data_IF_573245289857
#
_entry.id   IF_573245289857
#
_cell.length_a   1.000
_cell.length_b   1.000
_cell.length_c   1.000
_cell.angle_alpha   90.00
_cell.angle_beta   90.00
_cell.angle_gamma   90.00
#
_symmetry.space_group_name_H-M   'P 1'
#
loop_
_entity.id
_entity.type
_entity.pdbx_description
1 polymer ?
#
# COMPACT_ATOMS: atom_id res chain seq x y z
N UNK A 1 11.90 14.18 8.32
CA UNK A 1 11.11 14.35 9.66
C UNK A 1 11.96 13.42 10.77
N UNK A 2 12.80 14.89 11.00
CA UNK A 2 14.34 14.35 12.38
C UNK A 2 13.57 15.54 13.27
N UNK A 3 12.52 15.59 13.68
CA UNK A 3 11.63 16.31 14.65
C UNK A 3 10.60 15.58 15.02
N UNK A 4 10.07 14.37 15.01
CA UNK A 4 9.41 13.70 15.43
C UNK A 4 9.83 13.60 16.84
N UNK A 5 9.98 14.51 17.46
CA UNK A 5 9.80 14.75 19.44
C UNK A 5 9.08 14.92 19.41
N UNK A 6 7.85 13.98 20.10
CA UNK A 6 6.34 14.42 20.59
C UNK A 6 5.22 12.83 20.81
N UNK A 7 5.67 11.70 20.79
CA UNK A 7 4.76 10.76 21.31
C UNK A 7 5.24 9.30 21.37
N UNK A 8 6.01 9.80 22.93
CA UNK A 8 6.44 8.33 23.19
C UNK A 8 5.98 7.27 23.57
N UNK A 9 4.78 7.39 23.50
CA UNK A 9 4.04 6.07 23.43
C UNK A 9 3.83 5.72 22.09
N UNK A 10 3.47 6.65 20.74
CA UNK A 10 3.39 5.93 19.60
C UNK A 10 4.37 5.08 19.42
N UNK A 11 5.83 5.82 19.52
CA UNK A 11 6.92 5.15 19.39
C UNK A 11 6.92 3.74 19.93
N UNK A 12 6.54 4.04 21.18
CA UNK A 12 6.66 2.06 22.05
C UNK A 12 5.47 1.18 21.11
N UNK A 13 4.52 1.76 20.83
CA UNK A 13 3.06 1.19 20.35
C UNK A 13 3.41 0.54 18.87
N UNK A 14 3.93 1.17 17.92
CA UNK A 14 4.65 1.57 16.39
C UNK A 14 4.80 -0.07 16.35
N UNK A 15 6.16 -0.51 17.07
CA UNK A 15 6.64 -1.71 16.17
C UNK A 15 5.65 -3.07 17.31
N UNK A 16 5.08 -3.30 18.19
CA UNK A 16 4.18 -4.46 18.77
C UNK A 16 2.76 -4.37 17.51
N UNK A 17 2.61 -2.88 16.78
CA UNK A 17 1.23 -2.70 16.15
C UNK A 17 1.47 -3.26 14.65
N UNK A 18 3.08 -3.02 14.49
CA UNK A 18 3.31 -3.43 13.03
C UNK A 18 3.47 -5.20 13.10
N UNK A 19 4.11 -5.53 14.29
CA UNK A 19 4.31 -7.27 14.16
C UNK A 19 2.72 -7.59 13.82
N UNK A 20 2.04 -7.05 14.79
CA UNK A 20 0.46 -7.42 14.52
C UNK A 20 0.07 -7.75 13.04
N UNK A 21 0.16 -6.51 12.45
CA UNK A 21 -0.16 -6.45 11.53
C UNK A 21 0.48 -7.62 10.12
N UNK A 22 1.40 -7.96 10.10
CA UNK A 22 2.38 -8.89 9.49
C UNK A 22 1.97 -9.93 9.96
N UNK A 23 1.34 -10.43 11.21
CA UNK A 23 1.03 -12.30 11.82
C UNK A 23 -0.33 -12.12 11.05
N UNK A 24 -1.28 -11.22 11.73
CA UNK A 24 -2.43 -10.84 10.64
C UNK A 24 -2.93 -11.23 9.13
N UNK A 25 -1.85 -10.31 8.03
CA UNK A 25 -1.64 -10.37 7.29
C UNK A 25 -1.36 -12.02 6.64
N UNK A 26 -0.27 -12.29 7.37
CA UNK A 26 0.21 -13.78 7.05
C UNK A 26 -1.11 -15.23 7.60
N UNK A 27 -1.51 -14.88 8.47
CA UNK A 27 -2.56 -15.74 8.79
C UNK A 27 -3.74 -15.69 8.06
N UNK A 28 -4.53 -14.61 7.29
CA UNK A 28 -5.09 -14.49 6.97
C UNK A 28 -4.94 -14.95 5.39
N UNK A 29 -3.74 -14.71 4.86
CA UNK A 29 -3.65 -14.95 3.38
C UNK A 29 -3.60 -16.63 3.72
N UNK A 30 -2.85 -17.30 4.46
CA UNK A 30 -2.87 -18.85 4.84
C UNK A 30 -4.44 -19.60 4.90
N UNK A 31 -5.34 -18.61 5.68
CA UNK A 31 -6.34 -18.82 6.08
C UNK A 31 -7.43 -18.89 4.78
N UNK A 32 -7.10 -18.35 3.53
CA UNK A 32 -7.67 -17.95 2.25
C UNK A 32 -7.31 -19.33 1.70
N UNK A 33 -6.09 -19.75 1.68
CA UNK A 33 -5.57 -21.26 1.03
C UNK A 33 -6.46 -22.36 1.62
N UNK A 34 -6.47 -22.29 2.62
CA UNK A 34 -7.11 -23.42 3.92
C UNK A 34 -8.45 -23.29 3.57
N UNK A 35 -9.31 -22.49 3.60
CA UNK A 35 -10.59 -22.52 3.21
C UNK A 35 -11.36 -22.87 1.52
N UNK A 36 -9.84 -23.15 1.10
CA UNK A 36 -10.85 -23.33 -0.43
C UNK A 36 -11.38 -24.66 -0.27
N UNK A 37 -12.42 -24.88 -1.23
CA UNK A 37 -12.68 -26.03 -1.98
C UNK A 37 -12.03 -27.29 -2.61
N UNK A 38 -11.93 -28.49 -2.65
CA UNK A 38 -12.02 -29.18 -3.37
C UNK A 38 -12.13 -28.93 -5.23
N UNK A 39 -11.42 -29.24 -5.68
CA UNK A 39 -11.14 -28.32 -7.24
C UNK A 39 -12.14 -29.50 -7.89
N UNK A 40 -11.72 -30.31 -7.89
CA UNK A 40 -12.53 -31.27 -9.18
C UNK A 40 -14.24 -31.15 -8.85
N UNK A 41 -14.72 -31.77 -7.70
CA UNK A 41 -16.06 -31.69 -7.03
C UNK A 41 -16.46 -30.00 -7.12
N UNK A 42 -15.75 -29.09 -6.77
CA UNK A 42 -16.16 -27.80 -6.92
C UNK A 42 -16.52 -27.13 -8.51
N UNK A 43 -15.44 -27.46 -9.31
CA UNK A 43 -15.75 -26.93 -10.62
C UNK A 43 -17.35 -27.87 -10.89
N UNK A 44 -17.87 -29.09 -10.69
CA UNK A 44 -19.12 -29.79 -11.40
C UNK A 44 -20.00 -29.19 -10.70
N UNK A 45 -20.10 -29.02 -9.38
CA UNK A 45 -21.20 -28.19 -8.51
C UNK A 45 -21.23 -26.33 -8.99
N UNK A 46 -19.66 -25.75 -9.31
CA UNK A 46 -20.58 -24.55 -10.04
C UNK A 46 -20.70 -24.51 -11.30
N UNK A 47 -20.63 -25.41 -12.40
CA UNK A 47 -21.21 -25.45 -13.09
C UNK A 47 -22.56 -25.66 -13.49
N UNK A 48 -23.21 -26.42 -12.86
CA UNK A 48 -24.19 -26.93 -12.41
C UNK A 48 -24.93 -25.51 -11.77
N UNK A 49 -24.76 -24.85 -11.37
CA UNK A 49 -25.72 -23.59 -10.73
C UNK A 49 -25.45 -22.49 -11.92
N UNK A 50 -24.53 -22.63 -12.97
CA UNK A 50 -24.51 -21.71 -14.10
C UNK A 50 -25.69 -21.99 -15.15
N UNK A 51 -25.84 -20.58 -15.68
CA UNK A 51 -26.21 -20.57 -16.85
C UNK A 51 -26.18 -21.65 -17.77
N UNK A 52 -26.44 -21.89 -18.73
CA UNK A 52 -25.86 -23.07 -20.16
C UNK A 52 -24.94 -22.11 -20.47
N UNK A 53 -23.37 -22.14 -20.26
CA UNK A 53 -22.11 -21.85 -20.43
C UNK A 53 -21.79 -22.40 -21.87
N UNK A 54 -21.02 -21.47 -22.85
CA UNK A 54 -20.54 -21.93 -24.14
C UNK A 54 -19.30 -23.15 -23.97
N UNK A 55 -19.03 -24.13 -24.87
CA UNK A 55 -18.06 -25.21 -24.55
C UNK A 55 -16.81 -24.74 -24.23
N UNK A 56 -16.21 -23.67 -24.93
CA UNK A 56 -14.94 -23.21 -24.62
C UNK A 56 -14.52 -22.93 -23.01
N UNK A 57 -16.13 -22.14 -22.69
CA UNK A 57 -15.77 -21.98 -21.19
C UNK A 57 -15.13 -23.04 -19.99
N UNK A 58 -16.41 -24.49 -20.71
CA UNK A 58 -16.58 -25.42 -20.01
C UNK A 58 -15.22 -26.25 -19.68
N UNK A 59 -14.83 -26.39 -20.56
CA UNK A 59 -13.20 -27.06 -21.41
C UNK A 59 -12.23 -26.19 -20.52
N UNK A 60 -12.15 -24.87 -20.29
CA UNK A 60 -11.27 -23.90 -19.44
C UNK A 60 -10.81 -24.62 -18.27
N UNK A 61 -9.31 -24.10 -17.99
CA UNK A 61 -9.23 -25.10 -15.91
C UNK A 61 -10.21 -23.25 -15.65
N UNK A 62 -10.95 -23.51 -15.18
CA UNK A 62 -11.20 -22.26 -13.90
C UNK A 62 -11.16 -22.99 -12.81
N UNK A 63 -10.69 -21.98 -12.03
CA UNK A 63 -10.38 -22.33 -10.78
C UNK A 63 -11.32 -21.66 -9.93
N UNK A 64 -11.88 -22.43 -8.99
CA UNK A 64 -13.08 -21.96 -7.77
C UNK A 64 -12.45 -21.48 -7.05
N UNK A 65 -12.56 -20.61 -6.23
CA UNK A 65 -11.68 -19.53 -5.26
C UNK A 65 -12.79 -20.20 -4.23
N UNK A 66 -13.70 -19.81 -4.32
CA UNK A 66 -15.09 -20.04 -3.01
C UNK A 66 -16.17 -20.51 -3.53
N UNK A 67 -16.85 -21.77 -3.45
CA UNK A 67 -18.17 -22.10 -3.21
C UNK A 67 -19.39 -21.25 -2.35
N UNK A 68 -18.96 -21.16 -1.43
CA UNK A 68 -19.60 -20.57 0.11
C UNK A 68 -18.94 -19.11 0.21
N UNK A 69 -19.15 -18.39 -0.03
CA UNK A 69 -18.94 -17.08 -0.35
C UNK A 69 -18.80 -16.44 1.21
N UNK A 70 -19.55 -17.03 2.43
CA UNK A 70 -19.88 -16.08 3.46
C UNK A 70 -18.40 -16.04 4.27
N UNK A 71 -17.60 -16.94 4.67
CA UNK A 71 -16.07 -16.58 5.42
C UNK A 71 -15.28 -15.41 4.55
N UNK A 72 -15.11 -15.64 3.40
CA UNK A 72 -14.47 -14.50 2.47
C UNK A 72 -14.82 -13.53 2.52
N UNK A 73 -16.16 -13.33 2.56
CA UNK A 73 -17.22 -11.94 2.31
C UNK A 73 -17.08 -11.51 3.70
N UNK A 74 -16.99 -12.26 4.81
CA UNK A 74 -17.48 -11.87 6.39
C UNK A 74 -15.76 -11.31 6.72
N UNK A 75 -14.40 -12.00 6.25
CA UNK A 75 -13.46 -11.73 6.25
C UNK A 75 -13.01 -10.25 5.44
N UNK A 76 -13.41 -9.76 4.07
CA UNK A 76 -13.50 -8.74 3.47
C UNK A 76 -14.45 -7.57 4.14
N UNK A 77 -15.58 -7.90 5.10
CA UNK A 77 -16.50 -7.00 5.31
C UNK A 77 -15.85 -5.91 6.67
N UNK A 78 -14.82 -7.01 7.59
CA UNK A 78 -14.30 -6.90 8.71
C UNK A 78 -12.93 -5.73 8.47
N UNK A 79 -12.04 -7.06 7.57
CA UNK A 79 -10.83 -6.19 7.73
C UNK A 79 -10.84 -5.04 6.42
N UNK A 80 -11.64 -4.87 5.66
CA UNK A 80 -11.44 -3.49 4.59
C UNK A 80 -11.46 -2.19 5.21
N UNK A 81 -13.25 -2.21 6.03
CA UNK A 81 -13.34 -1.38 6.66
C UNK A 81 -12.40 -0.83 7.82
N UNK A 82 -11.43 -1.80 8.37
CA UNK A 82 -10.51 -1.58 9.36
C UNK A 82 -9.31 -0.89 8.83
N UNK A 83 -9.14 -1.19 7.80
CA UNK A 83 -7.61 -0.77 6.86
C UNK A 83 -8.09 0.43 6.39
N UNK A 84 -9.27 0.67 5.89
CA UNK A 84 -9.43 2.18 5.76
C UNK A 84 -10.03 3.08 6.69
N UNK A 85 -10.24 2.98 7.82
CA UNK A 85 -10.07 3.22 8.98
C UNK A 85 -8.50 3.87 9.19
N UNK A 86 -7.80 3.03 9.89
CA UNK A 86 -6.57 3.05 9.73
C UNK A 86 -5.58 4.01 8.88
N UNK A 87 -5.69 3.82 7.86
CA UNK A 87 -5.06 4.62 6.52
C UNK A 87 -5.78 5.99 7.03
N UNK A 88 -7.20 6.43 6.56
CA UNK A 88 -7.50 7.55 7.00
C UNK A 88 -6.75 8.23 8.52
N UNK A 89 -6.54 7.91 9.28
CA UNK A 89 -6.13 8.15 10.66
C UNK A 89 -4.71 8.35 10.42
N UNK A 90 -3.95 7.84 9.75
CA UNK A 90 -2.66 7.68 9.40
C UNK A 90 -2.59 9.59 8.28
N UNK A 91 -3.07 9.13 7.42
CA UNK A 91 -3.37 10.15 6.78
C UNK A 91 -3.54 11.84 7.20
N UNK A 92 -4.80 11.70 7.66
CA UNK A 92 -4.97 13.13 8.81
C UNK A 92 -4.27 13.57 9.59
N UNK A 93 -3.58 12.67 10.47
CA UNK A 93 -2.40 13.02 11.22
C UNK A 93 -0.96 13.58 10.57
N UNK A 94 -1.18 12.38 9.62
CA UNK A 94 0.01 12.85 8.80
C UNK A 94 0.02 14.35 8.26
N UNK A 95 -1.48 14.87 7.69
CA UNK A 95 -1.30 16.55 7.21
C UNK A 95 -1.74 17.14 7.96
N UNK A 96 -2.25 16.67 9.63
CA UNK A 96 -2.06 18.06 10.48
C UNK A 96 -1.16 18.45 11.33
N UNK A 97 -0.22 16.85 11.30
CA UNK A 97 1.24 17.22 11.85
C UNK A 97 2.53 17.72 11.07
N UNK A 98 2.17 17.56 10.09
CA UNK A 98 2.79 18.41 8.57
C UNK A 98 2.81 19.94 8.30
N UNK A 99 1.80 20.02 8.46
CA UNK A 99 0.87 21.17 8.44
C UNK A 99 1.17 22.25 10.19
N UNK A 100 1.27 21.72 10.56
CA UNK A 100 1.36 22.36 12.12
C UNK A 100 2.88 22.75 11.99
N UNK A 101 3.76 21.70 11.77
CA UNK A 101 5.26 21.72 11.50
C UNK A 101 6.17 22.74 10.65
N UNK A 102 5.46 22.90 9.77
CA UNK A 102 5.29 24.06 8.49
C UNK A 102 5.25 25.07 8.82
N UNK A 103 3.68 25.31 9.95
CA UNK A 103 3.29 26.83 9.90
C UNK A 103 4.32 27.49 11.41
N UNK A 104 5.03 26.59 12.23
CA UNK A 104 5.64 26.95 13.55
C UNK A 104 6.86 27.79 12.73
N UNK A 105 7.59 27.83 11.51
CA UNK A 105 8.27 28.69 11.22
C UNK A 105 9.89 28.53 12.40
N UNK A 106 9.66 27.14 13.38
CA UNK A 106 10.80 27.33 13.90
C UNK A 106 12.40 26.54 13.18
N UNK A 107 11.79 25.91 11.75
CA UNK A 107 12.92 25.75 10.60
C UNK A 107 13.89 27.11 9.75
N UNK A 108 14.89 26.71 9.09
CA UNK A 108 15.59 27.51 8.26
C UNK A 108 15.32 27.54 7.27
N UNK A 109 14.62 27.97 6.39
CA UNK A 109 13.97 28.43 4.61
C UNK A 109 14.49 27.34 3.84
N UNK A 110 15.57 26.67 3.96
CA UNK A 110 16.39 25.47 3.19
C UNK A 110 15.35 24.50 4.03
N UNK A 111 14.84 23.85 5.03
CA UNK A 111 14.48 22.78 5.60
C UNK A 111 13.28 23.05 5.27
N UNK A 112 12.11 24.20 5.70
CA UNK A 112 11.13 24.35 5.09
C UNK A 112 10.84 24.06 3.80
N UNK A 113 11.83 24.56 2.51
CA UNK A 113 11.38 24.12 1.17
C UNK A 113 11.74 22.25 0.95
N UNK A 114 12.92 22.00 2.20
CA UNK A 114 12.59 20.82 1.87
C UNK A 114 11.33 19.93 2.59
N UNK A 115 10.92 20.42 3.40
CA UNK A 115 9.89 19.33 4.53
C UNK A 115 8.81 20.11 3.17
N UNK A 116 8.05 20.71 2.91
CA UNK A 116 7.23 21.14 1.70
C UNK A 116 7.04 20.53 0.86
N UNK A 117 8.13 20.25 -0.21
CA UNK A 117 8.57 19.18 -1.22
C UNK A 117 8.21 18.33 -1.05
N UNK A 118 9.02 17.52 0.35
CA UNK A 118 8.17 16.16 0.80
C UNK A 118 7.02 15.74 1.16
N UNK A 119 6.18 16.94 1.47
CA UNK A 119 4.93 16.78 2.22
C UNK A 119 4.05 16.54 1.28
N UNK A 120 4.24 17.39 -0.03
CA UNK A 120 3.10 17.61 -1.26
C UNK A 120 3.66 16.13 -2.16
N UNK A 121 4.84 16.08 -1.83
CA UNK A 121 5.46 14.04 -3.17
C UNK A 121 4.02 13.26 -1.83
N UNK A 122 3.86 13.47 -0.37
CA UNK A 122 3.35 12.37 0.63
C UNK A 122 2.16 12.67 -0.07
N UNK A 123 1.19 13.51 0.19
CA UNK A 123 0.50 13.50 -0.54
C UNK A 123 -0.35 13.07 -1.78
N UNK A 124 0.54 13.37 -2.71
CA UNK A 124 0.39 12.81 -4.35
C UNK A 124 0.14 11.04 -3.99
N UNK A 125 1.22 10.72 -2.88
CA UNK A 125 1.59 9.15 -2.77
C UNK A 125 0.44 8.28 -1.89
N UNK A 126 -0.22 9.13 -0.66
CA UNK A 126 -1.28 8.97 -0.67
C UNK A 126 -2.54 9.04 -1.52
N UNK A 127 -2.29 9.49 -2.60
CA UNK A 127 -3.51 9.40 -3.78
C UNK A 127 -3.97 8.11 -4.19
N UNK A 128 -2.48 7.73 -4.56
CA UNK A 128 -2.34 6.26 -4.73
C UNK A 128 -3.32 4.87 -4.78
N UNK A 129 -3.45 4.52 -3.48
CA UNK A 129 -4.01 3.95 -2.87
C UNK A 129 -5.43 4.23 -2.66
N UNK A 130 -6.01 4.94 -2.85
CA UNK A 130 -7.17 5.70 -2.92
C UNK A 130 -8.11 5.55 -4.32
N UNK A 131 -7.18 5.73 -5.20
CA UNK A 131 -7.55 5.41 -6.18
C UNK A 131 -7.18 3.61 -6.92
N UNK A 132 -6.58 2.97 -6.84
CA UNK A 132 -6.10 1.85 -6.83
C UNK A 132 -6.66 0.90 -6.42
N UNK A 133 -6.64 1.35 -4.88
CA UNK A 133 -7.64 -0.07 -3.93
C UNK A 133 -8.99 0.35 -3.46
N UNK A 134 -9.34 1.54 -3.21
CA UNK A 134 -10.48 2.41 -2.23
C UNK A 134 -11.32 2.32 -3.42
N UNK A 135 -11.24 2.75 -4.49
CA UNK A 135 -12.18 2.96 -5.95
C UNK A 135 -12.60 1.40 -5.95
N UNK A 136 -11.98 0.83 -6.12
CA UNK A 136 -12.37 -0.72 -6.70
C UNK A 136 -13.08 -1.24 -5.68
N UNK A 137 -12.83 -0.89 -4.43
CA UNK A 137 -13.96 -1.57 -3.49
C UNK A 137 -14.85 -1.46 -3.12
N UNK A 138 -15.08 -0.08 -3.18
CA UNK A 138 -16.45 0.30 -2.95
C UNK A 138 -17.31 0.10 -4.44
N UNK A 139 -16.81 -0.25 -5.33
CA UNK A 139 -17.12 -0.46 -6.74
C UNK A 139 -18.18 -1.91 -6.20
N UNK A 140 -16.88 -3.20 -5.74
CA UNK A 140 -17.39 -4.28 -5.30
C UNK A 140 -18.21 -4.26 -4.31
N UNK A 141 -18.07 -3.39 -3.15
CA UNK A 141 -19.55 -3.29 -1.73
C UNK A 141 -20.45 -3.07 -2.62
N UNK A 142 -20.81 -2.24 -3.79
CA UNK A 142 -22.19 -1.41 -4.27
C UNK A 142 -22.89 -2.95 -4.90
N UNK A 143 -21.57 -3.35 -6.03
CA UNK A 143 -22.25 -5.04 -6.66
C UNK A 143 -22.70 -5.63 -6.16
N UNK A 144 -22.20 -6.28 -4.60
CA UNK A 144 -22.93 -6.58 -3.67
C UNK A 144 -24.04 -6.52 -3.04
N UNK A 145 -23.97 -5.08 -2.15
CA UNK A 145 -25.14 -4.75 -1.54
C UNK A 145 -26.49 -4.91 -2.69
N UNK A 146 -25.85 -4.17 -3.69
CA UNK A 146 -27.71 -4.22 -4.83
C UNK A 146 -27.79 -5.39 -5.80
N UNK A 147 -27.01 -6.19 -5.30
CA UNK A 147 -26.87 -7.18 -6.19
C UNK A 147 -26.49 -7.37 -7.50
N UNK A 148 -25.66 -6.30 -8.36
CA UNK A 148 -25.67 -5.59 -9.52
C UNK A 148 -24.61 -6.26 -9.95
N UNK A 149 -24.24 -7.28 -10.50
CA UNK A 149 -23.07 -7.56 -10.93
C UNK A 149 -22.77 -7.61 -12.62
N UNK A 150 -21.78 -6.63 -12.88
CA UNK A 150 -20.92 -6.23 -14.09
C UNK A 150 -19.78 -6.53 -14.00
N UNK A 151 -19.46 -8.20 -15.02
CA UNK A 151 -18.11 -8.72 -14.79
C UNK A 151 -17.26 -7.93 -15.56
N UNK A 152 -17.46 -7.35 -16.70
CA UNK A 152 -16.58 -6.22 -17.47
C UNK A 152 -15.76 -5.29 -15.93
N UNK A 153 -17.15 -4.43 -15.52
CA UNK A 153 -16.33 -3.41 -14.07
C UNK A 153 -15.61 -3.94 -13.46
N UNK A 154 -16.06 -5.50 -12.77
CA UNK A 154 -15.64 -6.04 -11.71
C UNK A 154 -14.17 -6.37 -12.50
N UNK A 155 -13.67 -6.92 -13.57
CA UNK A 155 -12.37 -7.05 -13.94
C UNK A 155 -11.62 -6.08 -14.02
N UNK A 156 -11.76 -4.87 -14.60
CA UNK A 156 -11.38 -3.72 -14.62
C UNK A 156 -11.00 -3.19 -12.74
N UNK A 157 -11.92 -3.54 -11.89
CA UNK A 157 -11.48 -3.35 -10.62
C UNK A 157 -10.37 -4.23 -10.32
N UNK A 158 -10.47 -5.52 -10.28
CA UNK A 158 -9.30 -6.58 -10.11
C UNK A 158 -8.35 -6.72 -10.99
N UNK A 159 -7.85 -5.72 -12.03
CA UNK A 159 -6.90 -5.25 -13.04
C UNK A 159 -6.42 -3.93 -12.02
N UNK A 160 -6.92 -2.94 -11.99
CA UNK A 160 -6.47 -1.87 -11.12
C UNK A 160 -6.04 -2.14 -9.97
N UNK A 161 -6.90 -3.23 -9.37
CA UNK A 161 -5.89 -3.67 -7.60
C UNK A 161 -4.78 -4.37 -8.11
N UNK A 162 -4.93 -4.84 -9.22
CA UNK A 162 -3.49 -5.59 -9.64
C UNK A 162 -1.99 -5.01 -9.71
N UNK A 163 -2.76 -3.64 -9.98
CA UNK A 163 -1.54 -2.71 -10.95
C UNK A 163 -1.13 -1.89 -9.40
N UNK A 164 -1.65 -2.07 -8.32
CA UNK A 164 -1.46 -0.74 -7.23
C UNK A 164 0.45 -0.96 -6.83
N UNK A 165 1.00 -2.28 -6.93
CA UNK A 165 1.73 -1.98 -6.60
C UNK A 165 3.02 -1.46 -7.24
N UNK A 166 2.51 -1.73 -9.04
CA UNK A 166 3.87 -1.26 -9.91
C UNK A 166 3.04 0.41 -9.75
N UNK A 167 1.88 1.02 -9.58
CA UNK A 167 1.76 2.49 -9.89
C UNK A 167 2.24 3.16 -8.69
N UNK A 168 2.38 2.36 -7.45
CA UNK A 168 2.71 2.96 -6.17
C UNK A 168 4.08 2.90 -6.38
N UNK A 169 4.97 1.98 -6.69
CA UNK A 169 6.46 2.22 -6.92
C UNK A 169 6.83 3.51 -7.83
N UNK A 170 5.85 3.30 -9.38
CA UNK A 170 6.28 4.51 -9.79
C UNK A 170 6.43 6.03 -9.65
N UNK A 171 4.81 5.96 -8.71
CA UNK A 171 4.69 7.51 -8.02
C UNK A 171 6.10 7.85 -7.14
N UNK A 172 6.05 6.98 -6.34
CA UNK A 172 7.49 6.88 -5.43
C UNK A 172 8.68 7.31 -6.54
N UNK A 173 8.91 6.55 -7.43
CA UNK A 173 10.51 7.13 -8.08
C UNK A 173 10.60 8.58 -8.50
N UNK A 174 9.33 8.79 -9.12
CA UNK A 174 8.83 9.93 -9.93
C UNK A 174 8.96 11.17 -9.12
N UNK A 175 8.08 11.21 -7.63
CA UNK A 175 7.50 12.48 -7.13
C UNK A 175 8.81 13.29 -6.34
N UNK A 176 9.80 11.72 -5.90
CA UNK A 176 10.58 12.51 -4.84
C UNK A 176 12.00 12.01 -5.68
N UNK A 177 12.22 13.89 -5.23
CA UNK A 177 14.04 14.36 -6.00
C UNK A 177 15.03 13.44 -5.50
N UNK A 178 14.96 12.57 -4.09
CA UNK A 178 16.31 11.65 -3.90
C UNK A 178 15.69 10.60 -5.02
N UNK A 179 15.18 10.15 -4.99
CA UNK A 179 14.68 8.37 -6.10
C UNK A 179 14.91 8.91 -7.09
N UNK A 180 14.19 9.82 -7.60
CA UNK A 180 14.82 10.39 -8.92
C UNK A 180 16.59 10.49 -9.24
N UNK A 181 17.09 10.90 -8.75
CA UNK A 181 18.49 11.15 -8.44
C UNK A 181 19.19 9.73 -8.72
N UNK A 182 18.83 9.21 -7.48
CA UNK A 182 19.10 7.87 -7.90
C UNK A 182 19.06 6.75 -8.97
N UNK A 183 17.86 7.11 -9.62
CA UNK A 183 17.53 6.16 -11.09
C UNK A 183 17.95 6.95 -11.84
N UNK A 184 18.39 8.15 -12.01
CA UNK A 184 19.21 8.66 -12.86
C UNK A 184 21.08 8.59 -12.92
N UNK A 185 21.53 8.29 -11.82
CA UNK A 185 22.77 7.79 -11.66
C UNK A 185 23.07 6.45 -12.06
N UNK A 186 21.96 5.44 -11.87
CA UNK A 186 22.15 4.06 -12.61
C UNK A 186 22.60 4.24 -14.17
N UNK A 187 21.56 4.79 -14.88
CA UNK A 187 21.83 4.94 -16.15
C UNK A 187 22.71 5.87 -16.81
N UNK A 188 22.97 6.94 -16.18
CA UNK A 188 23.89 8.07 -16.52
C UNK A 188 24.64 8.25 -15.69
N UNK A 189 25.70 7.43 -15.66
CA UNK A 189 27.33 7.62 -14.11
C UNK A 189 27.59 8.74 -14.39
N UNK A 190 27.19 10.30 -13.71
CA UNK A 190 27.87 11.32 -13.28
C UNK A 190 29.30 10.84 -12.37
N UNK A 191 30.61 11.22 -12.67
CA UNK A 191 31.62 10.90 -12.20
C UNK A 191 31.22 11.52 -10.98
N UNK A 192 31.01 12.83 -10.68
CA UNK A 192 30.81 13.70 -10.21
C UNK A 192 29.14 12.89 -9.02
N UNK A 193 28.96 12.08 -9.22
CA UNK A 193 27.66 12.08 -8.49
C UNK A 193 28.08 10.55 -7.61
N UNK A 194 28.66 9.82 -8.21
CA UNK A 194 29.92 9.00 -7.12
C UNK A 194 30.41 9.88 -6.37
N UNK A 195 31.20 10.42 -6.35
CA UNK A 195 32.09 11.20 -5.34
C UNK A 195 30.75 11.89 -4.42
N UNK A 196 29.90 12.39 -4.60
CA UNK A 196 28.31 13.21 -3.95
C UNK A 196 27.84 12.13 -2.75
N UNK A 197 27.54 10.78 -3.64
CA UNK A 197 26.94 9.94 -2.78
C UNK A 197 28.18 9.47 -2.03
N UNK A 198 28.88 8.86 -2.42
CA UNK A 198 30.51 8.37 -1.30
C UNK A 198 30.50 9.04 0.05
N UNK A 199 30.34 10.59 -0.19
CA UNK A 199 30.61 11.83 0.26
C UNK A 199 29.43 12.02 1.23
N UNK A 200 27.77 11.77 1.19
CA UNK A 200 26.70 11.58 1.86
C UNK A 200 26.95 10.55 2.93
N UNK A 201 27.05 9.35 2.07
CA UNK A 201 26.96 7.78 2.94
C UNK A 201 28.05 8.10 3.93
N UNK A 202 29.35 8.65 3.73
CA UNK A 202 30.73 8.99 4.91
C UNK A 202 29.68 9.56 5.65
N UNK A 203 28.75 11.00 5.88
CA UNK A 203 28.39 11.92 6.65
C UNK A 203 28.14 11.15 7.01
N UNK A 204 26.51 10.35 6.79
CA UNK A 204 25.35 9.64 7.71
C UNK A 204 26.10 8.62 8.27
N UNK A 205 27.55 7.97 8.21
CA UNK A 205 28.04 7.35 8.87
C UNK A 205 28.82 7.70 9.63
N UNK A 206 29.34 9.10 9.42
CA UNK A 206 29.82 9.99 10.96
C UNK A 206 29.18 9.84 11.78
N UNK A 207 27.72 10.64 10.78
CA UNK A 207 26.79 10.88 12.15
C UNK A 207 26.17 9.88 13.19
N UNK A 208 26.30 8.82 12.50
CA UNK A 208 25.73 7.66 13.15
C UNK A 208 26.89 7.28 14.08
N UNK A 209 28.01 7.01 13.51
CA UNK A 209 29.29 7.43 14.63
C UNK A 209 29.25 7.85 15.67
N UNK A 210 29.11 9.03 15.39
CA UNK A 210 28.85 10.10 16.19
C UNK A 210 27.94 10.11 17.61
N UNK A 211 27.13 9.56 17.73
CA UNK A 211 25.39 9.65 18.03
C UNK A 211 25.67 8.40 18.70
N UNK A 212 26.39 7.23 17.98
CA UNK A 212 26.27 6.06 18.88
C UNK A 212 27.79 5.82 19.31
N UNK A 213 29.20 6.30 19.16
CA UNK A 213 29.90 6.25 19.84
C UNK A 213 30.63 7.43 20.20
N UNK A 214 30.32 8.36 20.00
CA UNK A 214 30.64 9.73 20.54
C UNK A 214 30.65 9.92 22.14
N UNK A 215 31.53 9.90 22.72
CA UNK A 215 31.88 10.14 24.43
C UNK A 215 33.33 10.25 24.20
#
# INVERSE_FOLDING_TARGET
>A
MCLFTGNSKWEFWRRPWLIGHYITAVVASISFGLFQPEQSEARIRVLEKLPPLPAYIKESSIYVFTENGTYHLTVFLILIPFICIEVFIFVKELILTTSTLLASKKMSDRTYHLQRKFFIALVIQCGVPIITLIIPFIYSWISILWKYYNQGLMNIAVITTALHGISSTLVMLIVHEPYRKAVKSFFIPEEGFRKWYGMQRNTVILSVYLVFFGF
#
